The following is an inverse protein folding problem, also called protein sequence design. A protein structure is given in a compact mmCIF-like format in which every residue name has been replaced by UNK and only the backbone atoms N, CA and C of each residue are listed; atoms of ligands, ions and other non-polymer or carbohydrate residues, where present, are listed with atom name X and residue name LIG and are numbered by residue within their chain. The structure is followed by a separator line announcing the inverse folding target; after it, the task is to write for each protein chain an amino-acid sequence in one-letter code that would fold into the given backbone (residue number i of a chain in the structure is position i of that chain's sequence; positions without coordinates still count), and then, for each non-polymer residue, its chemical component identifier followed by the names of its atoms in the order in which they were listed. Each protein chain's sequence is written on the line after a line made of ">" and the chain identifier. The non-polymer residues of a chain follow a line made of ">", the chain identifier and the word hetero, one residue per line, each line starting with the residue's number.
data_IF_209012768693
#
_entry.id   IF_209012768693
#
_cell.length_a   1.000
_cell.length_b   1.000
_cell.length_c   1.000
_cell.angle_alpha   90.00
_cell.angle_beta   90.00
_cell.angle_gamma   90.00
#
_symmetry.space_group_name_H-M   'P 1'
#
loop_
_entity.id
_entity.type
_entity.pdbx_description
1 polymer ?
#
# COMPACT_ATOMS: atom_id res chain seq x y z
N UNK A 1 7.60 13.17 2.95
CA UNK A 1 6.90 13.16 4.60
C UNK A 1 7.86 11.52 4.66
N UNK A 2 8.41 11.42 5.90
CA UNK A 2 8.73 9.57 6.40
C UNK A 2 7.60 8.76 6.77
N UNK A 3 8.01 7.55 6.66
CA UNK A 3 7.02 6.48 6.56
C UNK A 3 7.11 5.94 7.76
N UNK A 4 8.17 6.09 8.45
CA UNK A 4 8.14 6.19 10.46
C UNK A 4 7.26 6.87 10.73
N UNK A 5 6.80 7.90 9.89
CA UNK A 5 6.46 9.19 11.06
C UNK A 5 4.59 8.43 11.13
N UNK A 6 4.59 8.27 10.09
CA UNK A 6 3.13 7.48 9.42
C UNK A 6 3.01 6.32 10.39
N UNK A 7 3.80 5.15 11.17
CA UNK A 7 3.90 3.94 11.10
C UNK A 7 3.98 4.14 12.93
N UNK A 8 4.45 5.07 12.84
CA UNK A 8 5.02 5.20 15.06
C UNK A 8 4.02 4.70 15.70
N UNK A 9 2.46 4.44 15.99
CA UNK A 9 1.66 4.42 16.74
C UNK A 9 0.87 3.02 16.60
N UNK A 10 1.61 2.21 15.54
CA UNK A 10 1.24 0.71 14.40
C UNK A 10 2.67 -0.20 15.17
N UNK A 11 1.69 -1.33 14.92
CA UNK A 11 2.81 -2.66 15.14
C UNK A 11 3.32 -3.07 13.77
N UNK A 12 3.55 -2.18 12.38
CA UNK A 12 4.38 -2.70 11.66
C UNK A 12 5.33 -2.51 11.35
N UNK A 13 6.12 -2.87 10.75
CA UNK A 13 7.88 -2.90 11.07
C UNK A 13 8.29 -2.53 9.56
N UNK A 14 9.13 -1.90 9.03
CA UNK A 14 9.80 -1.26 7.72
C UNK A 14 10.91 -2.86 7.06
N UNK A 15 11.11 -3.67 8.33
CA UNK A 15 12.47 -4.70 8.29
C UNK A 15 12.46 -5.45 7.35
N UNK A 16 11.25 -5.48 6.53
CA UNK A 16 10.77 -6.62 5.77
C UNK A 16 11.33 -6.08 4.04
N UNK A 17 11.01 -4.97 4.16
CA UNK A 17 12.04 -4.07 2.94
C UNK A 17 12.99 -3.68 2.90
N UNK A 18 13.30 -3.29 1.40
CA UNK A 18 14.64 -2.59 0.87
C UNK A 18 14.55 -1.20 0.89
N UNK A 19 16.25 -0.57 1.40
CA UNK A 19 16.00 1.07 1.84
C UNK A 19 15.00 1.64 0.10
N UNK A 20 16.12 1.17 -0.70
CA UNK A 20 15.24 1.68 -2.14
C UNK A 20 13.83 2.03 -2.16
N UNK A 21 12.91 0.54 -1.74
CA UNK A 21 11.66 0.91 -2.02
C UNK A 21 11.15 1.61 -1.21
N UNK A 22 11.69 1.97 -0.19
CA UNK A 22 11.05 2.45 1.05
C UNK A 22 11.31 4.01 0.23
N UNK A 23 12.65 4.74 0.04
CA UNK A 23 13.16 5.80 -0.41
C UNK A 23 11.94 6.41 -1.38
N UNK A 24 11.69 5.16 -2.22
CA UNK A 24 11.40 5.45 -3.50
C UNK A 24 9.78 5.61 -3.58
N UNK A 25 8.97 4.89 -2.19
CA UNK A 25 7.31 5.08 -1.98
C UNK A 25 7.76 6.39 -1.04
N UNK A 26 8.32 6.63 -0.08
CA UNK A 26 8.43 8.17 0.19
C UNK A 26 8.43 9.46 -0.30
N UNK A 27 9.57 9.11 -1.76
CA UNK A 27 9.16 10.10 -2.75
C UNK A 27 7.87 10.51 -3.33
N UNK A 28 6.86 9.26 -3.72
CA UNK A 28 5.53 9.54 -4.17
C UNK A 28 4.67 9.81 -3.31
N UNK A 29 4.89 10.21 -1.89
CA UNK A 29 4.01 10.52 -1.01
C UNK A 29 3.94 12.03 -1.01
N UNK A 30 2.90 12.32 -1.22
CA UNK A 30 2.02 13.81 -1.41
C UNK A 30 1.20 13.83 -0.27
N UNK A 31 0.85 15.49 0.13
CA UNK A 31 -0.15 15.72 1.20
C UNK A 31 -1.68 16.07 0.58
N UNK A 32 -2.77 16.25 1.57
CA UNK A 32 -3.71 16.89 1.26
C UNK A 32 -4.37 17.38 2.49
N UNK A 33 -4.70 18.95 2.39
CA UNK A 33 -5.40 19.50 3.52
C UNK A 33 -6.67 18.47 3.42
N UNK A 34 -7.37 18.34 4.79
CA UNK A 34 -8.56 17.70 5.39
C UNK A 34 -8.50 18.26 6.70
N UNK A 35 -9.59 19.29 6.32
CA UNK A 35 -10.12 20.15 8.33
C UNK A 35 -8.83 20.33 9.22
N UNK A 36 -7.70 21.37 7.91
CA UNK A 36 -6.82 21.87 8.79
C UNK A 36 -5.57 21.04 9.08
N UNK A 37 -5.60 19.65 9.06
CA UNK A 37 -4.77 18.62 8.80
C UNK A 37 -4.71 18.44 7.62
N UNK A 38 -2.75 17.75 7.01
CA UNK A 38 -2.20 17.56 6.02
C UNK A 38 -2.37 15.88 6.27
N UNK A 39 -3.19 15.31 4.95
CA UNK A 39 -3.46 13.80 5.31
C UNK A 39 -2.29 13.19 4.02
N UNK A 40 -1.47 12.28 4.40
CA UNK A 40 -0.86 11.73 3.36
C UNK A 40 -1.64 10.81 2.52
N UNK A 41 -1.18 11.02 0.91
CA UNK A 41 -1.69 10.40 0.07
C UNK A 41 -0.91 9.62 -0.85
N UNK A 42 -0.98 8.79 -1.58
CA UNK A 42 -0.42 7.97 -2.90
C UNK A 42 -1.36 7.62 -3.99
N UNK A 43 -0.61 7.95 -5.20
CA UNK A 43 -1.27 7.29 -6.26
C UNK A 43 -1.04 5.67 -6.34
N UNK A 44 -1.75 4.94 -5.80
CA UNK A 44 -2.20 3.51 -6.23
C UNK A 44 -2.01 2.46 -7.81
N UNK A 45 -0.87 2.28 -8.13
CA UNK A 45 -0.43 1.65 -9.55
C UNK A 45 -2.08 0.65 -10.07
N UNK A 46 -2.06 0.26 -9.22
CA UNK A 46 -3.05 -1.24 -9.10
C UNK A 46 -4.63 -0.82 -9.54
N UNK A 47 -4.98 0.33 -8.39
CA UNK A 47 -6.61 0.61 -8.29
C UNK A 47 -6.76 1.99 -9.08
N UNK A 48 -5.23 2.54 -9.51
CA UNK A 48 -5.67 4.23 -10.06
C UNK A 48 -6.41 5.19 -9.80
N UNK A 49 -5.84 5.35 -8.43
CA UNK A 49 -6.79 6.19 -7.92
C UNK A 49 -5.69 7.00 -6.93
N UNK A 50 -5.84 7.75 -6.32
CA UNK A 50 -5.37 8.51 -5.00
C UNK A 50 -6.00 8.09 -3.80
N UNK A 51 -4.84 7.01 -2.87
CA UNK A 51 -5.65 6.82 -1.75
C UNK A 51 -4.45 7.40 -0.87
N UNK A 52 -5.32 7.62 0.47
CA UNK A 52 -4.81 7.96 1.97
C UNK A 52 -3.85 6.44 2.54
N UNK A 53 -2.58 6.97 3.00
CA UNK A 53 -1.70 6.12 3.31
C UNK A 53 -2.12 6.19 5.07
N UNK A 54 -2.34 5.14 5.56
CA UNK A 54 -2.93 4.27 6.40
C UNK A 54 -1.37 3.21 7.00
N UNK A 55 -1.10 3.05 8.00
CA UNK A 55 0.07 1.92 8.70
C UNK A 55 -0.29 1.07 7.94
N UNK A 56 -1.34 0.18 7.80
CA UNK A 56 -1.71 -0.88 6.73
C UNK A 56 -1.44 -0.93 5.36
N UNK A 57 -1.83 0.67 4.92
CA UNK A 57 -1.39 0.71 3.10
C UNK A 57 -0.18 1.08 2.82
N UNK A 58 0.37 1.51 3.89
CA UNK A 58 2.02 1.71 3.72
C UNK A 58 2.48 0.52 3.39
N UNK A 59 2.47 -0.56 3.76
CA UNK A 59 2.54 -1.91 4.05
C UNK A 59 2.23 -2.65 2.53
N UNK A 60 1.04 -2.59 2.22
CA UNK A 60 0.18 -2.94 0.99
C UNK A 60 1.31 -2.64 -0.04
N UNK A 61 1.81 -1.18 0.14
CA UNK A 61 2.01 -0.63 -1.47
C UNK A 61 3.67 -1.06 -1.10
N UNK A 62 4.43 -1.31 -0.15
CA UNK A 62 5.71 -1.52 -0.45
C UNK A 62 5.52 -3.03 -0.75
N UNK A 63 4.62 -3.90 -0.68
CA UNK A 63 4.27 -5.62 -1.17
C UNK A 63 3.98 -5.26 -2.35
N UNK A 64 3.15 -4.27 -3.06
CA UNK A 64 3.37 -4.50 -4.66
C UNK A 64 4.11 -3.49 -5.35
N UNK A 65 5.23 -3.23 -4.80
CA UNK A 65 6.56 -3.07 -5.47
C UNK A 65 7.27 -3.87 -5.44
N UNK A 66 7.56 -4.89 -4.33
CA UNK A 66 7.72 -6.43 -4.59
C UNK A 66 7.98 -6.90 -5.18
N UNK A 67 6.21 -6.89 -5.17
CA UNK A 67 5.49 -8.18 -6.26
C UNK A 67 5.97 -7.81 -7.77
N UNK A 68 5.54 -6.52 -7.75
CA UNK A 68 5.63 -6.07 -9.93
C UNK A 68 7.58 -5.94 -10.14
N UNK A 69 8.27 -5.51 -8.64
CA UNK A 69 9.41 -4.82 -9.57
C UNK A 69 10.38 -6.24 -9.15
N UNK A 70 10.35 -6.98 -7.83
CA UNK A 70 11.11 -8.15 -7.85
C UNK A 70 10.78 -9.45 -8.56
N UNK A 71 9.39 -9.34 -8.26
CA UNK A 71 9.12 -10.86 -8.90
C UNK A 71 8.22 -10.56 -10.55
N UNK A 72 7.96 -9.43 -10.79
CA UNK A 72 7.76 -8.96 -12.07
C UNK A 72 6.10 -9.82 -12.28
N UNK A 73 4.88 -10.02 -11.02
CA UNK A 73 3.68 -9.89 -11.30
C UNK A 73 3.33 -8.83 -11.87
N UNK A 74 2.49 -8.80 -12.91
CA UNK A 74 2.14 -7.77 -14.26
C UNK A 74 0.93 -7.37 -13.31
N UNK A 75 1.04 -6.10 -13.06
CA UNK A 75 0.13 -5.22 -12.60
C UNK A 75 -1.48 -5.43 -12.96
N UNK A 76 -1.43 -5.95 -14.23
CA UNK A 76 -3.12 -6.29 -14.87
C UNK A 76 -3.43 -7.85 -14.55
N UNK A 77 -2.79 -8.31 -13.65
CA UNK A 77 -3.65 -9.67 -13.21
C UNK A 77 -3.59 -9.71 -11.31
N UNK A 78 -3.63 -8.23 -10.84
CA UNK A 78 -3.29 -7.65 -9.39
C UNK A 78 -4.89 -7.35 -9.22
N UNK A 79 -5.47 -7.75 -7.91
CA UNK A 79 -6.62 -6.96 -7.53
C UNK A 79 -6.38 -7.06 -6.04
N UNK A 80 -6.71 -5.54 -5.78
CA UNK A 80 -6.74 -5.32 -4.05
C UNK A 80 -8.55 -5.46 -3.75
N UNK A 81 -7.80 -5.51 -2.34
CA UNK A 81 -9.20 -5.47 -1.40
C UNK A 81 -9.83 -6.27 -1.97
N UNK A 82 -9.60 -7.73 -2.24
CA UNK A 82 -10.32 -8.54 -3.39
C UNK A 82 -11.54 -9.33 -2.43
N UNK A 83 -12.79 -9.54 -2.72
CA UNK A 83 -13.62 -10.21 -2.02
C UNK A 83 -13.92 -12.23 -2.50
N UNK A 84 -13.17 -12.76 -1.72
CA UNK A 84 -13.00 -14.20 -1.47
C UNK A 84 -14.52 -14.79 -0.95
N UNK A 85 -14.94 -15.53 -1.69
CA UNK A 85 -16.30 -16.15 -1.07
C UNK A 85 -15.30 -17.89 -0.60
N UNK A 86 -15.74 -17.99 0.59
CA UNK A 86 -15.71 -19.09 1.60
C UNK A 86 -16.80 -19.68 1.69
N UNK A 87 -17.26 -20.62 0.93
CA UNK A 87 -18.20 -21.56 1.20
C UNK A 87 -19.77 -20.15 1.36
N UNK A 88 -20.30 -20.06 2.67
CA UNK A 88 -21.02 -18.79 2.84
C UNK A 88 -20.42 -17.97 3.44
N UNK A 89 -18.82 -18.04 3.81
CA UNK A 89 -18.59 -16.77 4.42
C UNK A 89 -18.16 -15.74 3.22
N UNK A 90 -18.29 -13.85 2.82
CA UNK A 90 -17.38 -13.51 2.15
C UNK A 90 -16.12 -12.94 3.08
N UNK A 91 -15.10 -13.26 2.67
CA UNK A 91 -13.91 -12.60 3.37
C UNK A 91 -13.36 -11.41 2.00
N UNK A 92 -12.79 -10.54 2.65
CA UNK A 92 -11.30 -9.85 1.29
C UNK A 92 -10.12 -10.23 1.59
N UNK A 93 -9.28 -10.20 0.58
CA UNK A 93 -7.86 -10.57 0.71
C UNK A 93 -7.32 -9.22 0.12
N UNK A 94 -6.19 -8.54 0.92
CA UNK A 94 -5.42 -7.76 0.61
C UNK A 94 -4.82 -7.74 -0.52
N UNK A 95 -4.10 -8.63 -1.65
CA UNK A 95 -3.90 -8.16 -2.59
C UNK A 95 -3.96 -10.00 -3.23
N UNK A 96 -4.64 -9.96 -4.65
CA UNK A 96 -4.59 -10.99 -5.10
C UNK A 96 -4.06 -11.01 -6.40
N UNK A 97 -3.80 -12.09 -6.78
CA UNK A 97 -3.14 -12.32 -8.20
C UNK A 97 -3.48 -13.69 -8.55
N UNK A 98 -4.54 -13.03 -10.02
CA UNK A 98 -4.64 -14.21 -10.79
C UNK A 98 -4.23 -14.84 -11.34
#
# INVERSE_FOLDING_TARGET
>A
MRLTEILQDSNYKLTQFSQDKIDKLEDEIFTKESRGKDIPYIECIVRKKEIRLTPEEVVRQLYLMVLTEDYNYPIHRMELEYAVTFGRQKKRADIVIF
#
